data_IF_984271296176
#
_entry.id   IF_984271296176
#
_cell.length_a   1.000
_cell.length_b   1.000
_cell.length_c   1.000
_cell.angle_alpha   90.00
_cell.angle_beta   90.00
_cell.angle_gamma   90.00
#
_symmetry.space_group_name_H-M   'P 1'
#
loop_
_entity.id
_entity.type
_entity.pdbx_description
1 polymer ?
#
# COMPACT_ATOMS: atom_id res chain seq x y z
N UNK A 1 17.18 43.74 -39.91
CA UNK A 1 17.05 44.59 -38.67
C UNK A 1 15.97 43.59 -37.64
N UNK A 2 16.24 43.27 -36.84
CA UNK A 2 15.48 43.08 -35.72
C UNK A 2 14.01 41.51 -36.07
N UNK A 3 13.98 40.81 -34.92
CA UNK A 3 14.85 39.35 -34.20
C UNK A 3 14.23 38.75 -33.57
N UNK A 4 14.48 37.90 -32.48
CA UNK A 4 14.10 37.16 -31.87
C UNK A 4 14.17 35.99 -32.13
N UNK A 5 14.44 34.78 -31.51
CA UNK A 5 15.01 34.03 -30.43
C UNK A 5 14.09 32.93 -29.89
N UNK A 6 14.35 31.40 -30.16
CA UNK A 6 14.01 30.76 -29.62
C UNK A 6 15.41 29.61 -29.18
N UNK A 7 15.39 29.12 -28.68
CA UNK A 7 16.53 28.61 -27.36
C UNK A 7 15.89 27.37 -26.94
N UNK A 8 16.19 26.07 -27.34
CA UNK A 8 16.23 24.91 -27.24
C UNK A 8 16.42 24.15 -26.37
N UNK A 9 15.63 23.44 -25.08
CA UNK A 9 15.92 23.45 -24.05
C UNK A 9 15.44 22.04 -24.16
N UNK A 10 16.62 20.73 -24.42
CA UNK A 10 16.24 19.62 -24.08
C UNK A 10 17.32 18.83 -22.81
N UNK A 11 16.99 18.30 -22.31
CA UNK A 11 17.55 17.45 -21.08
C UNK A 11 17.36 17.60 -19.88
N UNK A 12 16.37 17.52 -18.98
CA UNK A 12 16.05 16.66 -17.76
C UNK A 12 15.47 15.62 -17.54
N UNK A 13 16.78 14.40 -17.82
CA UNK A 13 16.21 12.76 -17.45
C UNK A 13 16.43 12.89 -15.73
N UNK A 14 15.38 12.28 -15.64
CA UNK A 14 15.95 11.13 -13.89
C UNK A 14 16.63 11.98 -12.88
N UNK A 15 15.60 12.19 -11.65
CA UNK A 15 16.91 12.76 -10.23
C UNK A 15 15.30 13.03 -9.16
N UNK A 16 14.80 11.03 -9.18
CA UNK A 16 14.16 11.26 -7.84
C UNK A 16 14.51 9.75 -7.58
N UNK A 17 15.39 9.17 -7.08
CA UNK A 17 16.28 7.96 -6.21
C UNK A 17 16.51 8.54 -5.10
N UNK A 18 14.97 8.01 -3.77
CA UNK A 18 15.58 8.39 -2.48
C UNK A 18 16.96 7.99 -2.19
N UNK A 19 17.73 8.57 -1.65
CA UNK A 19 19.03 8.30 -1.05
C UNK A 19 19.46 7.97 0.48
N UNK A 20 17.93 8.00 0.87
CA UNK A 20 17.51 7.59 2.09
C UNK A 20 18.27 6.27 2.86
N UNK A 21 17.56 5.22 2.37
CA UNK A 21 17.70 3.96 2.63
C UNK A 21 19.06 3.29 2.30
N UNK A 22 19.88 3.77 1.43
CA UNK A 22 21.19 2.79 1.48
C UNK A 22 22.09 3.33 2.41
N UNK A 23 21.93 4.85 2.72
CA UNK A 23 23.13 5.79 4.00
C UNK A 23 22.88 4.56 5.08
N UNK A 24 21.54 4.32 5.70
CA UNK A 24 21.03 3.57 6.65
C UNK A 24 21.93 2.23 6.92
N UNK A 25 21.90 1.76 5.72
CA UNK A 25 22.52 0.70 5.73
C UNK A 25 23.68 0.31 5.45
N UNK A 26 24.18 1.22 5.38
CA UNK A 26 25.97 1.64 5.39
C UNK A 26 26.68 1.99 6.19
N UNK A 27 25.98 2.54 7.01
CA UNK A 27 25.97 3.22 8.42
C UNK A 27 25.89 2.20 9.49
N UNK A 28 24.28 1.17 9.54
CA UNK A 28 24.70 0.18 10.29
C UNK A 28 25.48 -1.26 10.04
N UNK A 29 25.90 -1.32 8.65
CA UNK A 29 27.01 -2.44 8.56
C UNK A 29 28.45 -1.77 9.08
N UNK A 30 28.49 -0.56 9.30
CA UNK A 30 30.01 -0.08 9.22
C UNK A 30 29.79 -0.09 11.23
N UNK A 31 29.06 0.25 11.42
CA UNK A 31 28.65 0.04 13.56
C UNK A 31 28.68 -1.27 13.63
N UNK A 32 28.36 -2.62 13.09
CA UNK A 32 28.35 -3.60 13.21
C UNK A 32 29.90 -4.60 12.76
N UNK A 33 30.32 -4.02 12.05
CA UNK A 33 31.67 -4.52 11.77
C UNK A 33 32.47 -3.55 12.78
N UNK A 34 32.40 -2.81 13.18
CA UNK A 34 33.36 -2.13 14.63
C UNK A 34 33.10 -2.53 16.07
N UNK A 35 31.85 -3.76 16.28
CA UNK A 35 31.27 -4.35 16.79
C UNK A 35 32.36 -6.05 16.86
N UNK A 36 31.89 -6.23 15.60
CA UNK A 36 32.78 -7.46 15.73
C UNK A 36 34.01 -7.93 15.75
N UNK A 37 34.83 -6.46 15.22
CA UNK A 37 36.07 -6.08 15.18
C UNK A 37 36.40 -6.21 16.98
N UNK A 38 35.78 -5.93 17.95
CA UNK A 38 35.74 -6.02 19.83
C UNK A 38 35.54 -7.16 20.23
N UNK A 39 35.08 -8.39 19.28
CA UNK A 39 34.94 -9.53 19.80
C UNK A 39 36.06 -10.07 19.48
N UNK A 40 36.33 -10.13 18.11
CA UNK A 40 38.03 -10.97 17.98
C UNK A 40 39.15 -10.61 18.49
N UNK A 41 39.18 -9.85 19.71
CA UNK A 41 40.86 -9.88 20.21
C UNK A 41 41.09 -10.86 21.41
N UNK A 42 42.12 -11.51 21.04
CA UNK A 42 42.52 -12.66 22.07
C UNK A 42 42.74 -12.34 22.72
N UNK A 43 41.74 -12.72 24.16
CA UNK A 43 42.69 -12.53 26.07
C UNK A 43 43.53 -12.75 25.98
N UNK A 44 44.35 -12.41 26.74
CA UNK A 44 45.33 -12.79 27.55
C UNK A 44 44.70 -12.40 29.18
N UNK A 45 44.92 -13.58 30.25
CA UNK A 45 44.26 -14.17 31.08
C UNK A 45 43.94 -13.23 32.38
N UNK A 46 43.83 -11.64 32.32
CA UNK A 46 44.02 -10.48 33.64
C UNK A 46 42.80 -9.59 32.87
N UNK A 47 42.24 -9.41 31.68
CA UNK A 47 41.17 -8.70 31.51
C UNK A 47 39.81 -9.33 31.35
N UNK A 48 39.51 -10.94 31.84
CA UNK A 48 38.29 -11.39 31.99
C UNK A 48 36.88 -10.65 32.53
N UNK A 49 37.64 -9.75 33.58
CA UNK A 49 36.55 -9.51 34.89
C UNK A 49 36.40 -8.23 34.50
N UNK A 50 36.42 -7.24 33.85
CA UNK A 50 35.94 -5.88 33.33
C UNK A 50 35.14 -6.21 31.84
N UNK A 51 35.53 -7.64 31.16
CA UNK A 51 34.13 -7.74 30.21
C UNK A 51 32.79 -8.11 30.78
N UNK A 52 32.88 -8.81 31.92
CA UNK A 52 31.63 -9.31 32.43
C UNK A 52 30.31 -8.13 32.91
N UNK A 53 31.09 -7.22 33.66
CA UNK A 53 30.58 -6.09 33.78
C UNK A 53 29.87 -5.36 32.61
N UNK A 54 30.37 -5.27 31.83
CA UNK A 54 30.10 -4.44 30.30
C UNK A 54 29.15 -5.17 29.34
N UNK A 55 28.65 -6.26 29.40
CA UNK A 55 28.12 -7.29 28.36
C UNK A 55 26.99 -7.76 28.93
N UNK A 56 26.80 -7.51 29.96
CA UNK A 56 25.38 -8.12 30.69
C UNK A 56 24.57 -7.12 30.59
N UNK A 57 24.41 -5.36 30.86
CA UNK A 57 23.37 -4.76 30.53
C UNK A 57 23.04 -4.49 28.72
N UNK A 58 24.20 -4.80 28.31
CA UNK A 58 24.14 -4.00 26.71
C UNK A 58 23.36 -5.87 26.08
N UNK A 59 23.47 -6.80 26.47
CA UNK A 59 22.43 -7.95 25.83
C UNK A 59 21.46 -7.62 26.80
N UNK A 60 21.07 -7.20 27.81
CA UNK A 60 19.76 -6.38 28.89
C UNK A 60 18.89 -6.19 27.22
N UNK A 61 19.85 -4.77 26.98
CA UNK A 61 18.62 -3.94 26.31
C UNK A 61 18.59 -4.54 24.60
N UNK A 62 19.08 -5.70 24.52
CA UNK A 62 18.21 -6.12 23.27
C UNK A 62 17.63 -6.87 23.65
N UNK A 63 16.94 -7.09 24.46
CA UNK A 63 15.90 -8.00 24.88
C UNK A 63 14.87 -7.16 25.61
N UNK A 64 14.84 -5.74 25.74
CA UNK A 64 14.07 -4.49 26.33
C UNK A 64 13.55 -3.80 25.12
N UNK A 65 13.68 -3.87 24.01
CA UNK A 65 13.15 -3.55 23.04
C UNK A 65 12.21 -4.27 22.66
N UNK A 66 10.80 -4.20 22.57
CA UNK A 66 9.26 -4.75 21.84
C UNK A 66 10.22 -4.19 20.26
N UNK A 67 10.54 -5.10 19.61
CA UNK A 67 10.15 -4.96 18.37
C UNK A 67 9.03 -4.80 18.26
N UNK A 68 8.23 -2.90 18.18
CA UNK A 68 6.99 -2.99 18.07
C UNK A 68 6.19 -3.85 16.54
N UNK A 69 6.18 -4.87 16.83
CA UNK A 69 5.35 -5.65 15.40
C UNK A 69 4.34 -4.81 14.77
N UNK A 70 4.23 -3.48 14.08
CA UNK A 70 3.30 -2.59 13.52
C UNK A 70 2.34 -3.64 12.61
N UNK A 71 1.79 -4.66 12.91
CA UNK A 71 0.89 -5.23 12.64
C UNK A 71 -0.34 -4.39 11.87
N UNK A 72 -0.13 -4.11 10.65
CA UNK A 72 -0.99 -2.93 10.60
C UNK A 72 -1.89 -3.66 9.45
N UNK A 73 -3.01 -3.83 10.38
CA UNK A 73 -4.20 -3.26 9.88
C UNK A 73 -4.65 -2.21 8.85
N UNK A 74 -4.41 -2.94 7.19
CA UNK A 74 -5.01 -2.14 6.70
C UNK A 74 -6.07 -1.41 6.55
N UNK A 75 -5.96 -0.06 6.95
CA UNK A 75 -7.34 1.12 7.36
C UNK A 75 -8.23 0.16 6.10
N UNK A 76 -9.83 0.12 6.16
CA UNK A 76 -10.58 0.22 5.07
C UNK A 76 -10.58 1.78 4.19
N UNK A 77 -10.60 2.37 5.01
CA UNK A 77 -10.48 3.94 4.32
C UNK A 77 -8.94 3.95 3.37
N UNK A 78 -7.89 3.39 3.42
CA UNK A 78 -7.26 3.09 2.12
C UNK A 78 -6.64 4.42 2.05
N UNK A 79 -6.18 5.62 2.79
CA UNK A 79 -6.29 6.92 2.29
C UNK A 79 -6.86 8.28 2.06
N UNK A 80 -8.08 7.18 2.54
CA UNK A 80 -9.48 8.17 2.02
C UNK A 80 -9.71 9.28 3.45
N UNK A 81 -9.33 8.93 4.24
CA UNK A 81 -9.17 9.45 5.63
C UNK A 81 -9.78 8.26 6.50
N UNK A 82 -8.78 8.06 7.79
CA UNK A 82 -9.39 7.04 9.17
C UNK A 82 -10.52 7.55 9.91
N UNK A 83 -10.69 8.54 9.69
CA UNK A 83 -11.67 9.10 10.53
C UNK A 83 -13.24 8.97 10.06
N UNK A 84 -12.67 8.64 9.23
CA UNK A 84 -14.49 8.16 8.28
C UNK A 84 -15.03 6.72 8.80
N UNK A 85 -15.89 6.93 8.91
CA UNK A 85 -16.45 5.29 9.35
C UNK A 85 -16.77 4.48 8.29
N UNK A 86 -15.60 3.76 7.67
CA UNK A 86 -15.76 2.99 6.41
C UNK A 86 -16.26 1.53 6.73
N UNK A 87 -17.29 1.28 5.86
CA UNK A 87 -17.64 -0.34 5.86
C UNK A 87 -16.94 -1.27 4.46
N UNK A 88 -17.61 -2.22 4.78
CA UNK A 88 -17.14 -3.41 3.46
C UNK A 88 -18.78 -3.18 2.82
N UNK A 89 -18.63 -3.58 1.49
CA UNK A 89 -19.24 -3.55 0.68
C UNK A 89 -20.36 -4.23 0.86
N UNK A 90 -20.79 -5.66 1.91
CA UNK A 90 -21.47 -6.29 2.32
C UNK A 90 -22.21 -5.70 3.63
N UNK A 91 -21.83 -5.48 4.48
CA UNK A 91 -21.82 -4.58 5.77
C UNK A 91 -22.63 -3.53 5.30
N UNK A 92 -22.02 -2.44 4.80
CA UNK A 92 -22.35 -1.18 4.14
C UNK A 92 -24.24 -1.32 3.29
N UNK A 93 -23.95 -2.72 3.08
CA UNK A 93 -25.60 -2.51 1.83
C UNK A 93 -26.27 -3.12 3.26
N UNK A 94 -26.43 -3.67 4.11
CA UNK A 94 -27.20 -4.13 5.31
C UNK A 94 -27.41 -2.82 6.18
N UNK A 95 -26.25 -2.44 6.21
CA UNK A 95 -26.59 -1.22 6.97
C UNK A 95 -27.18 -0.02 6.86
N UNK A 96 -27.08 0.12 5.29
CA UNK A 96 -27.95 1.29 4.32
C UNK A 96 -29.48 1.13 5.02
N UNK A 97 -30.01 -0.43 4.57
CA UNK A 97 -31.10 -1.22 4.53
C UNK A 97 -31.79 -0.77 6.00
N UNK A 98 -31.10 -0.98 6.93
CA UNK A 98 -31.21 -1.13 8.46
C UNK A 98 -31.30 0.33 8.87
N UNK A 99 -30.79 1.14 8.15
CA UNK A 99 -30.48 2.40 9.36
C UNK A 99 -31.23 3.53 7.69
N UNK A 100 -31.48 3.73 6.70
CA UNK A 100 -32.43 4.01 5.89
C UNK A 100 -31.09 4.99 5.06
N UNK A 101 -29.58 5.14 5.44
CA UNK A 101 -28.98 6.28 5.06
C UNK A 101 -28.73 5.56 3.46
N UNK A 102 -28.49 6.59 2.89
CA UNK A 102 -27.81 6.52 1.33
C UNK A 102 -26.68 6.12 1.67
N UNK A 103 -26.02 5.09 0.78
CA UNK A 103 -24.48 4.13 0.40
C UNK A 103 -23.98 5.09 -0.73
N UNK A 104 -22.74 5.62 -0.30
CA UNK A 104 -21.81 6.43 -0.57
C UNK A 104 -20.55 5.37 -1.40
N UNK A 105 -20.33 4.99 -2.55
CA UNK A 105 -19.51 3.61 -2.81
C UNK A 105 -18.61 4.50 -3.14
N UNK A 106 -16.99 4.50 -2.54
CA UNK A 106 -16.10 5.50 -3.85
C UNK A 106 -14.80 3.70 -4.31
N UNK A 107 -14.97 3.61 -5.69
CA UNK A 107 -14.35 3.31 -6.48
C UNK A 107 -12.91 3.27 -6.98
N UNK A 108 -11.69 3.01 -6.45
CA UNK A 108 -10.67 3.07 -6.71
C UNK A 108 -9.37 2.24 -6.69
N UNK A 109 -8.30 2.73 -8.09
CA UNK A 109 -7.36 2.25 -7.91
C UNK A 109 -6.19 2.82 -6.92
N UNK A 110 -5.19 1.36 -6.51
CA UNK A 110 -3.99 1.84 -6.09
C UNK A 110 -3.08 2.33 -6.54
N UNK A 111 -3.01 1.96 -7.85
CA UNK A 111 -2.11 2.83 -8.87
C UNK A 111 -2.76 4.23 -9.61
N UNK A 112 -3.81 4.12 -9.64
CA UNK A 112 -4.38 5.49 -10.22
C UNK A 112 -3.86 6.91 -9.75
N UNK A 113 -3.54 7.43 -10.60
CA UNK A 113 -2.83 9.30 -10.49
C UNK A 113 -4.03 10.04 -10.05
N UNK A 114 -5.53 9.96 -10.36
CA UNK A 114 -6.34 10.41 -9.93
C UNK A 114 -6.68 10.08 -8.64
N UNK A 115 -6.81 8.85 -8.26
CA UNK A 115 -7.41 8.69 -7.10
C UNK A 115 -6.12 8.95 -5.81
N UNK A 116 -5.06 8.95 -6.42
CA UNK A 116 -3.91 9.43 -5.69
C UNK A 116 -3.78 10.89 -5.13
N UNK A 117 -4.09 11.56 -6.21
CA UNK A 117 -4.49 13.31 -5.57
C UNK A 117 -5.41 13.56 -5.14
N UNK A 118 -6.62 12.91 -5.34
CA UNK A 118 -7.64 12.72 -4.82
C UNK A 118 -7.92 12.25 -3.00
N UNK A 119 -7.37 11.39 -2.47
CA UNK A 119 -7.02 10.82 -1.54
C UNK A 119 -6.42 11.80 -0.49
N UNK A 120 -5.54 12.54 -0.34
CA UNK A 120 -5.44 13.32 0.84
C UNK A 120 -6.39 14.80 0.21
N UNK A 121 -7.02 15.26 -0.38
CA UNK A 121 -7.73 16.32 -0.55
C UNK A 121 -9.38 15.76 0.14
N UNK A 122 -9.33 14.96 -0.04
CA UNK A 122 -10.98 13.67 0.70
C UNK A 122 -10.58 14.10 2.40
N UNK A 123 -9.11 13.45 2.68
CA UNK A 123 -9.31 12.83 4.01
C UNK A 123 -9.08 14.51 4.87
N UNK A 124 -8.73 15.18 4.08
CA UNK A 124 -8.54 16.78 4.60
C UNK A 124 -9.60 17.39 4.70
N UNK A 125 -10.74 17.53 4.23
CA UNK A 125 -12.06 18.20 4.30
C UNK A 125 -13.11 17.95 5.08
N UNK A 126 -12.90 19.04 5.99
CA UNK A 126 -13.99 18.67 6.96
C UNK A 126 -15.03 18.86 6.39
N UNK A 127 -16.05 19.21 5.75
CA UNK A 127 -17.28 19.27 4.60
C UNK A 127 -17.43 17.66 4.44
N UNK A 128 -16.65 16.84 3.53
CA UNK A 128 -16.82 15.36 3.84
C UNK A 128 -16.46 15.19 4.43
N UNK A 129 -15.81 15.07 6.22
CA UNK A 129 -15.76 14.14 6.97
C UNK A 129 -17.62 14.75 7.07
N UNK A 130 -18.09 16.00 7.81
CA UNK A 130 -18.98 16.12 7.99
C UNK A 130 -20.33 15.35 7.28
N UNK A 131 -20.58 15.73 6.35
CA UNK A 131 -21.72 14.88 5.45
C UNK A 131 -21.35 13.22 5.56
N UNK A 132 -19.93 12.81 5.34
CA UNK A 132 -19.99 11.57 5.74
C UNK A 132 -21.13 10.91 7.05
N UNK A 133 -21.28 11.39 7.87
CA UNK A 133 -22.25 11.00 8.93
C UNK A 133 -23.52 10.43 8.70
N UNK A 134 -24.15 11.06 7.11
CA UNK A 134 -25.54 10.78 6.60
C UNK A 134 -25.40 9.89 5.69
N UNK A 135 -24.06 9.04 5.58
CA UNK A 135 -24.43 8.11 4.75
C UNK A 135 -23.49 7.31 5.18
N UNK A 136 -23.71 5.49 4.21
CA UNK A 136 -23.14 4.76 4.69
C UNK A 136 -21.86 4.71 3.71
N UNK A 137 -20.83 4.88 4.91
CA UNK A 137 -19.12 5.11 3.49
C UNK A 137 -18.81 3.67 2.64
N UNK A 138 -18.37 3.37 1.97
CA UNK A 138 -17.91 2.30 1.45
C UNK A 138 -16.72 2.54 0.41
N UNK A 139 -15.59 1.97 1.08
CA UNK A 139 -14.56 2.00 -0.23
C UNK A 139 -14.25 0.63 -0.57
N UNK A 140 -14.40 0.79 -2.19
CA UNK A 140 -14.34 -0.93 -3.03
C UNK A 140 -12.74 -0.34 -4.16
N UNK A 141 -11.74 -1.14 -3.72
CA UNK A 141 -10.71 -1.12 -4.75
C UNK A 141 -11.07 -2.46 -5.99
N UNK A 142 -10.88 -1.54 -6.99
CA UNK A 142 -10.59 -2.55 -7.80
C UNK A 142 -10.02 -3.82 -8.52
N UNK A 143 -9.61 -4.99 -8.68
CA UNK A 143 -9.33 -5.62 -9.39
C UNK A 143 -8.09 -5.16 -10.47
N UNK A 144 -7.17 -5.35 -10.31
CA UNK A 144 -6.13 -4.35 -11.22
C UNK A 144 -5.83 -4.83 -12.76
N UNK A 145 -6.48 -6.49 -12.79
CA UNK A 145 -6.10 -7.28 -13.75
C UNK A 145 -7.37 -7.64 -15.10
N UNK A 146 -8.95 -7.37 -14.31
CA UNK A 146 -9.95 -6.73 -14.97
C UNK A 146 -10.17 -5.23 -15.70
N UNK A 147 -9.92 -5.58 -16.77
CA UNK A 147 -10.19 -4.14 -17.56
C UNK A 147 -10.25 -3.77 -19.04
N UNK A 148 -11.07 -3.09 -19.72
CA UNK A 148 -12.02 -2.81 -20.85
C UNK A 148 -10.59 -3.28 -22.09
N UNK A 149 -10.47 -4.38 -22.54
CA UNK A 149 -9.09 -4.59 -23.18
C UNK A 149 -9.87 -3.80 -24.48
N UNK A 150 -10.96 -4.16 -25.24
CA UNK A 150 -11.59 -3.90 -25.97
C UNK A 150 -12.22 -2.13 -26.26
N UNK A 151 -11.72 -1.46 -25.18
CA UNK A 151 -12.02 0.38 -24.92
C UNK A 151 -10.90 0.79 -25.28
N UNK A 152 -11.02 2.25 -24.97
CA UNK A 152 -9.76 3.18 -25.21
C UNK A 152 -8.62 3.19 -24.00
N UNK A 153 -7.42 2.53 -24.88
CA UNK A 153 -6.07 2.35 -23.74
C UNK A 153 -5.48 3.36 -23.17
N UNK A 154 -6.40 4.74 -23.14
CA UNK A 154 -6.63 5.87 -22.50
C UNK A 154 -7.30 5.64 -20.86
N UNK A 155 -8.39 5.28 -21.08
CA UNK A 155 -9.79 5.02 -20.38
C UNK A 155 -9.87 3.66 -19.94
N UNK A 156 -9.19 2.91 -19.66
CA UNK A 156 -9.08 1.59 -19.02
C UNK A 156 -10.46 0.71 -18.26
N UNK A 157 -10.78 1.25 -17.44
CA UNK A 157 -12.68 1.12 -17.27
C UNK A 157 -13.78 1.95 -17.62
N UNK A 158 -13.47 2.75 -19.06
CA UNK A 158 -14.83 3.24 -19.36
C UNK A 158 -15.22 1.98 -20.56
N UNK A 159 -16.67 1.74 -20.76
CA UNK A 159 -16.74 1.08 -21.41
C UNK A 159 -18.57 1.43 -22.33
N UNK A 160 -18.41 1.57 -23.66
CA UNK A 160 -19.12 2.25 -24.28
C UNK A 160 -19.83 1.54 -25.29
N UNK A 161 -19.92 0.11 -25.10
CA UNK A 161 -20.71 -0.87 -25.73
C UNK A 161 -21.10 -1.64 -24.81
N UNK A 162 -22.21 -2.60 -24.84
CA UNK A 162 -22.70 -4.16 -24.48
C UNK A 162 -21.71 -5.43 -24.21
N UNK A 163 -21.11 -5.20 -26.01
CA UNK A 163 -20.10 -6.03 -26.31
C UNK A 163 -18.62 -6.04 -25.50
N UNK A 164 -18.23 -4.80 -24.83
CA UNK A 164 -17.06 -4.52 -23.69
C UNK A 164 -17.53 -4.81 -23.07
N UNK A 165 -18.43 -4.86 -22.15
CA UNK A 165 -19.11 -5.07 -20.82
C UNK A 165 -19.00 -6.45 -20.80
N UNK A 166 -19.70 -7.52 -22.05
CA UNK A 166 -19.66 -8.92 -21.79
C UNK A 166 -18.39 -9.81 -21.99
N UNK A 167 -17.40 -9.56 -22.51
CA UNK A 167 -16.11 -9.90 -22.73
C UNK A 167 -15.45 -9.54 -21.57
N UNK A 168 -15.71 -8.05 -21.21
CA UNK A 168 -14.84 -7.88 -19.57
C UNK A 168 -16.04 -8.65 -18.32
N UNK A 169 -16.52 -9.52 -18.61
CA UNK A 169 -17.28 -10.41 -17.79
C UNK A 169 -16.81 -11.36 -17.89
N UNK A 170 -16.86 -11.98 -18.79
CA UNK A 170 -16.10 -13.43 -19.27
C UNK A 170 -14.59 -13.35 -19.10
N UNK A 171 -13.79 -12.49 -18.92
CA UNK A 171 -12.50 -12.35 -18.30
C UNK A 171 -12.65 -12.36 -17.04
N UNK A 172 -13.26 -11.98 -16.48
CA UNK A 172 -13.86 -11.73 -14.57
C UNK A 172 -14.07 -13.26 -14.52
N UNK A 173 -15.01 -14.05 -14.63
CA UNK A 173 -15.42 -15.73 -14.78
C UNK A 173 -14.35 -16.14 -15.10
N UNK A 174 -13.33 -16.19 -16.23
CA UNK A 174 -12.47 -17.13 -16.67
C UNK A 174 -11.13 -17.26 -15.25
N UNK A 175 -10.72 -15.55 -15.34
CA UNK A 175 -9.70 -15.11 -13.85
C UNK A 175 -10.31 -15.60 -12.12
N UNK A 176 -11.50 -15.21 -12.24
CA UNK A 176 -11.99 -15.08 -10.63
C UNK A 176 -12.90 -16.89 -10.59
N UNK A 177 -13.07 -17.34 -11.35
CA UNK A 177 -13.44 -18.40 -10.95
C UNK A 177 -12.72 -19.50 -11.43
N UNK A 178 -11.70 -19.26 -11.81
CA UNK A 178 -10.84 -20.39 -12.58
C UNK A 178 -9.84 -21.32 -11.12
N UNK A 179 -10.03 -21.03 -10.06
CA UNK A 179 -9.76 -21.74 -8.63
C UNK A 179 -10.95 -22.92 -8.13
N UNK A 180 -12.06 -22.13 -8.58
CA UNK A 180 -13.14 -23.26 -8.02
C UNK A 180 -12.95 -24.59 -8.68
N UNK A 181 -12.50 -24.81 -10.11
CA UNK A 181 -13.09 -25.73 -10.89
C UNK A 181 -11.95 -26.51 -11.03
N UNK A 182 -10.76 -26.53 -9.88
CA UNK A 182 -9.55 -27.19 -9.43
C UNK A 182 -9.65 -27.72 -8.32
N UNK A 183 -10.82 -27.08 -7.67
CA UNK A 183 -11.01 -27.49 -6.52
C UNK A 183 -12.21 -28.77 -6.35
N UNK A 184 -13.04 -28.82 -7.07
CA UNK A 184 -13.63 -29.21 -7.47
C UNK A 184 -13.51 -30.71 -8.34
N UNK A 185 -12.40 -30.62 -9.31
CA UNK A 185 -12.13 -31.75 -9.79
C UNK A 185 -11.14 -32.41 -8.86
N UNK A 186 -10.61 -32.05 -7.59
CA UNK A 186 -9.64 -32.94 -7.17
C UNK A 186 -10.57 -33.37 -6.44
N UNK A 187 -11.80 -33.00 -5.63
CA UNK A 187 -12.60 -33.59 -4.55
C UNK A 187 -13.23 -34.52 -5.35
N UNK A 188 -13.15 -34.85 -6.72
CA UNK A 188 -14.74 -36.18 -7.45
C UNK A 188 -13.09 -37.41 -7.88
N UNK A 189 -11.36 -37.38 -7.75
CA UNK A 189 -10.70 -38.21 -7.56
C UNK A 189 -10.27 -39.11 -6.60
N UNK A 190 -10.52 -38.66 -5.11
CA UNK A 190 -10.56 -39.39 -3.78
C UNK A 190 -11.81 -40.59 -3.03
#
# INVERSE_FOLDING_TARGET
>A
MIGKSVASTSGIRKMFTIPVQKELHSVLMRHFRSILDFIELPAKGSELIMKLEIFLPLAAFCILVPCSQTSGSESLGRGFGDHIHWRTLDDGKKEAESSGLPLMLIVHKSWCGACKALKPKFADSKEISELAHNFVMVNVEVHPEIVNQNGNPKYKYFYSSADQVAFAMKEAQDKLTGDITTQHRYSDEF
#
